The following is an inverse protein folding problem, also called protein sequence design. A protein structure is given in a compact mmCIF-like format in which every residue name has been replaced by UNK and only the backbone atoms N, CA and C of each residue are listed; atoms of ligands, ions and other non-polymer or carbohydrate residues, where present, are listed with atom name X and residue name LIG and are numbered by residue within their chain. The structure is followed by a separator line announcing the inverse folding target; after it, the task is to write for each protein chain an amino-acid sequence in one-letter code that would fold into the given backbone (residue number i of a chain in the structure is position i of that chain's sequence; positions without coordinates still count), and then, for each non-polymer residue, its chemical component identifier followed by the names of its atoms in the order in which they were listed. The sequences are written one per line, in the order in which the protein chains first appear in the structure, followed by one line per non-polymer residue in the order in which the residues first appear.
data_IF_621336642572
#
_entry.id   IF_621336642572
#
_cell.length_a   1.000
_cell.length_b   1.000
_cell.length_c   1.000
_cell.angle_alpha   90.00
_cell.angle_beta   90.00
_cell.angle_gamma   90.00
#
_symmetry.space_group_name_H-M   'P 1'
#
loop_
_entity.id
_entity.type
_entity.pdbx_description
1 polymer ?
#
# COMPACT_ATOMS: atom_id res chain seq x y z
N UNK A 1 11.07 -16.53 19.51
CA UNK A 1 11.82 -16.91 17.66
C UNK A 1 10.37 -17.70 17.25
N UNK A 2 9.99 -17.05 16.18
CA UNK A 2 9.17 -17.75 15.35
C UNK A 2 9.61 -18.46 13.99
N UNK A 3 9.73 -19.72 14.21
CA UNK A 3 10.06 -20.41 13.69
C UNK A 3 9.17 -21.07 12.39
N UNK A 4 9.40 -19.82 11.22
CA UNK A 4 8.37 -20.20 9.67
C UNK A 4 9.24 -21.33 8.79
N UNK A 5 8.45 -22.84 9.50
CA UNK A 5 8.65 -23.55 8.67
C UNK A 5 8.81 -23.64 7.17
N UNK A 6 9.64 -23.83 6.29
CA UNK A 6 9.64 -23.18 5.19
C UNK A 6 8.99 -24.52 4.18
N UNK A 7 7.41 -24.59 4.15
CA UNK A 7 7.27 -26.19 3.47
C UNK A 7 6.99 -25.64 2.08
N UNK A 8 8.32 -26.31 1.22
CA UNK A 8 8.47 -26.63 0.20
C UNK A 8 7.17 -27.61 -0.42
N UNK A 9 6.35 -26.55 -1.35
CA UNK A 9 5.44 -27.05 -2.27
C UNK A 9 5.69 -27.41 -3.86
N UNK A 10 5.07 -28.77 -3.81
CA UNK A 10 6.07 -29.20 -5.80
C UNK A 10 4.35 -28.79 -6.35
N UNK A 11 4.17 -28.10 -7.63
CA UNK A 11 3.33 -28.00 -8.20
C UNK A 11 3.50 -28.42 -9.62
N UNK A 12 2.85 -29.39 -10.32
CA UNK A 12 2.90 -30.10 -11.16
C UNK A 12 1.77 -29.60 -12.53
N UNK A 13 2.38 -28.51 -13.54
CA UNK A 13 1.19 -28.03 -14.30
C UNK A 13 1.29 -29.25 -15.84
N UNK A 14 0.36 -29.72 -16.54
CA UNK A 14 0.42 -30.38 -17.41
C UNK A 14 -0.45 -29.84 -18.59
N UNK A 15 0.18 -30.10 -19.87
CA UNK A 15 -0.97 -29.67 -21.14
C UNK A 15 -0.17 -28.04 -21.16
N UNK A 16 0.64 -27.49 -21.05
CA UNK A 16 0.83 -26.54 -21.12
C UNK A 16 0.64 -25.71 -22.89
N UNK A 17 -0.23 -24.79 -23.15
CA UNK A 17 0.53 -24.42 -24.90
C UNK A 17 1.58 -24.08 -24.68
N UNK A 18 1.75 -24.56 -25.97
CA UNK A 18 3.44 -24.35 -27.17
C UNK A 18 3.92 -23.40 -26.71
N UNK A 19 2.92 -22.04 -27.25
CA UNK A 19 3.62 -20.48 -27.34
C UNK A 19 3.82 -20.14 -25.42
N UNK A 20 3.06 -20.46 -24.32
CA UNK A 20 3.10 -20.27 -23.21
C UNK A 20 4.46 -20.60 -22.75
N UNK A 21 5.27 -22.12 -23.13
CA UNK A 21 6.47 -22.49 -23.09
C UNK A 21 6.99 -21.84 -23.17
N UNK A 22 7.11 -21.53 -24.61
CA UNK A 22 8.57 -20.51 -25.56
C UNK A 22 8.78 -19.31 -25.09
N UNK A 23 7.40 -18.77 -24.52
CA UNK A 23 7.42 -17.52 -23.62
C UNK A 23 8.23 -17.32 -22.26
N UNK A 24 7.86 -18.81 -21.60
CA UNK A 24 8.28 -18.38 -20.52
C UNK A 24 9.67 -18.90 -20.96
N UNK A 25 10.55 -19.81 -21.75
CA UNK A 25 11.51 -20.04 -21.97
C UNK A 25 12.51 -18.58 -22.16
N UNK A 26 11.82 -17.97 -23.09
CA UNK A 26 12.36 -16.72 -22.98
C UNK A 26 12.75 -15.32 -21.94
N UNK A 27 11.89 -15.69 -21.41
CA UNK A 27 11.75 -14.80 -19.65
C UNK A 27 12.40 -15.16 -19.23
N UNK A 28 12.97 -16.38 -19.09
CA UNK A 28 13.77 -17.02 -17.79
C UNK A 28 15.03 -17.07 -18.84
N UNK A 29 15.76 -17.03 -19.86
CA UNK A 29 16.56 -16.61 -20.41
C UNK A 29 17.42 -15.51 -20.33
N UNK A 30 16.22 -14.35 -20.74
CA UNK A 30 16.69 -13.08 -20.54
C UNK A 30 16.80 -12.25 -19.19
N UNK A 31 15.84 -13.16 -18.18
CA UNK A 31 16.65 -13.00 -16.64
C UNK A 31 17.19 -13.57 -16.55
N UNK A 32 18.01 -14.70 -16.74
CA UNK A 32 19.26 -15.21 -16.29
C UNK A 32 19.21 -16.29 -15.22
N UNK A 33 17.98 -16.78 -15.31
CA UNK A 33 17.45 -17.67 -14.53
C UNK A 33 17.13 -19.42 -14.71
N UNK A 34 16.73 -20.11 -14.10
CA UNK A 34 15.72 -21.40 -14.66
C UNK A 34 14.48 -21.12 -14.87
N UNK A 35 13.76 -22.00 -15.73
CA UNK A 35 12.45 -21.66 -16.16
C UNK A 35 11.52 -21.97 -14.75
N UNK A 36 11.95 -22.73 -13.87
CA UNK A 36 11.10 -22.94 -12.72
C UNK A 36 11.42 -21.81 -11.55
N UNK A 37 12.68 -21.30 -11.58
CA UNK A 37 12.77 -19.87 -10.79
C UNK A 37 11.82 -18.89 -11.52
N UNK A 38 11.73 -18.93 -12.37
CA UNK A 38 10.96 -17.55 -13.65
C UNK A 38 9.19 -17.79 -13.09
N UNK A 39 9.23 -19.20 -13.08
CA UNK A 39 7.68 -19.65 -12.96
C UNK A 39 7.16 -19.39 -11.41
N UNK A 40 8.23 -19.82 -10.23
CA UNK A 40 8.39 -19.31 -9.30
C UNK A 40 7.98 -18.02 -8.88
N UNK A 41 8.96 -16.85 -9.27
CA UNK A 41 9.20 -15.60 -9.48
C UNK A 41 7.27 -14.88 -9.84
N UNK A 42 7.08 -15.26 -10.81
CA UNK A 42 5.89 -15.22 -11.88
C UNK A 42 4.64 -15.75 -10.78
N UNK A 43 4.80 -16.47 -9.70
CA UNK A 43 3.21 -17.15 -9.25
C UNK A 43 3.58 -16.26 -7.79
N UNK A 44 4.31 -15.89 -7.79
CA UNK A 44 4.64 -15.04 -6.05
C UNK A 44 3.97 -13.72 -6.25
N UNK A 45 4.71 -12.96 -7.64
CA UNK A 45 4.37 -11.62 -7.74
C UNK A 45 2.48 -11.69 -8.24
N UNK A 46 2.04 -12.56 -9.07
CA UNK A 46 0.60 -12.40 -9.10
C UNK A 46 -0.03 -12.90 -7.96
N UNK A 47 0.39 -13.83 -6.69
CA UNK A 47 -0.27 -13.93 -5.19
C UNK A 47 0.07 -12.64 -4.54
N UNK A 48 1.03 -12.27 -4.21
CA UNK A 48 1.22 -10.51 -3.96
C UNK A 48 0.54 -9.87 -4.05
N UNK A 49 -0.01 -9.76 -5.59
CA UNK A 49 -0.64 -8.42 -6.07
C UNK A 49 -2.48 -8.86 -5.95
N UNK A 50 -2.88 -10.44 -5.98
CA UNK A 50 -4.01 -10.67 -5.51
C UNK A 50 -4.38 -10.51 -4.15
N UNK A 51 -2.96 -10.99 -3.40
CA UNK A 51 -3.74 -10.63 -1.78
C UNK A 51 -3.71 -8.88 -1.72
N UNK A 52 -3.26 -8.01 -2.25
CA UNK A 52 -2.96 -6.92 -2.01
C UNK A 52 -4.14 -6.07 -2.39
N UNK A 53 -4.85 -6.62 -3.78
CA UNK A 53 -6.38 -6.20 -4.19
C UNK A 53 -7.24 -6.67 -3.53
N UNK A 54 -7.13 -8.10 -2.86
CA UNK A 54 -8.05 -8.25 -1.31
C UNK A 54 -7.83 -7.48 -0.55
N UNK A 55 -7.07 -6.91 0.24
CA UNK A 55 -7.10 -6.60 1.61
C UNK A 55 -7.26 -5.44 1.14
N UNK A 56 -7.11 -4.17 0.29
CA UNK A 56 -7.38 -2.93 -0.48
C UNK A 56 -9.25 -3.21 -0.35
N UNK A 57 -9.42 -4.21 -0.96
CA UNK A 57 -10.77 -4.30 -1.87
C UNK A 57 -11.79 -4.77 -0.37
N UNK A 58 -10.92 -5.25 0.54
CA UNK A 58 -11.83 -6.23 1.87
C UNK A 58 -11.35 -5.54 2.98
N UNK A 59 -10.97 -4.56 3.06
CA UNK A 59 -10.69 -3.14 4.04
C UNK A 59 -11.72 -2.12 3.63
N UNK A 60 -12.83 -2.54 4.15
CA UNK A 60 -13.99 -1.49 4.31
C UNK A 60 -12.93 0.03 4.99
N UNK A 61 -11.99 1.10 4.00
CA UNK A 61 -11.30 1.49 4.27
C UNK A 61 -12.91 2.89 5.49
N UNK A 62 -13.50 2.33 5.47
CA UNK A 62 -14.45 3.88 6.31
C UNK A 62 -14.30 3.10 7.95
N UNK A 63 -14.41 1.90 7.73
CA UNK A 63 -14.50 0.95 9.23
C UNK A 63 -12.93 0.91 9.53
N UNK A 64 -11.86 1.13 8.46
CA UNK A 64 -10.43 0.39 9.21
C UNK A 64 -10.07 1.83 9.66
N UNK A 65 -10.38 3.45 8.93
CA UNK A 65 -10.22 4.31 9.35
C UNK A 65 -10.79 4.72 11.03
N UNK A 66 -12.46 4.18 11.21
CA UNK A 66 -12.91 4.45 12.45
C UNK A 66 -11.92 3.54 12.89
N UNK A 67 -11.55 1.86 13.28
CA UNK A 67 -10.65 1.50 13.98
C UNK A 67 -9.48 2.08 14.60
N UNK A 68 -8.86 2.74 13.40
CA UNK A 68 -7.74 3.33 14.29
C UNK A 68 -8.05 4.33 14.41
N UNK A 69 -8.64 4.66 14.34
CA UNK A 69 -8.93 6.63 15.38
C UNK A 69 -9.56 6.14 16.51
N UNK A 70 -9.61 4.87 16.67
CA UNK A 70 -9.71 4.37 18.13
C UNK A 70 -11.66 5.01 18.97
N UNK A 71 -12.33 5.42 18.56
CA UNK A 71 -13.24 6.09 18.80
C UNK A 71 -12.84 7.79 19.09
N UNK A 72 -12.01 8.14 18.63
CA UNK A 72 -11.46 9.55 19.13
C UNK A 72 -11.72 10.50 17.68
N UNK A 73 -12.65 9.77 16.70
CA UNK A 73 -12.83 10.80 15.71
C UNK A 73 -14.29 11.67 15.98
N UNK A 74 -14.20 12.42 15.03
CA UNK A 74 -15.04 13.86 15.26
C UNK A 74 -16.59 13.54 15.50
N UNK A 75 -17.26 13.39 16.50
CA UNK A 75 -18.77 13.57 16.44
C UNK A 75 -19.54 14.26 15.89
N UNK A 76 -20.71 13.64 15.36
CA UNK A 76 -21.19 14.28 14.54
C UNK A 76 -22.12 15.60 14.36
N UNK A 77 -21.87 16.14 15.70
CA UNK A 77 -21.74 17.66 16.01
C UNK A 77 -20.29 18.37 16.00
N UNK A 78 -19.04 17.73 15.81
CA UNK A 78 -18.07 18.96 16.06
C UNK A 78 -17.77 19.36 14.08
N UNK A 79 -17.75 20.49 14.19
CA UNK A 79 -17.37 21.67 13.40
C UNK A 79 -16.17 21.08 12.74
N UNK A 80 -15.79 20.39 11.71
CA UNK A 80 -15.13 20.25 10.82
C UNK A 80 -13.85 21.11 10.45
N UNK A 81 -14.83 22.65 10.19
CA UNK A 81 -13.36 23.68 10.19
C UNK A 81 -14.01 25.09 11.36
N UNK A 82 -12.89 25.49 11.68
CA UNK A 82 -13.08 26.03 12.45
C UNK A 82 -14.09 27.78 11.68
N UNK A 83 -14.58 28.36 12.29
CA UNK A 83 -15.56 29.15 11.74
C UNK A 83 -14.76 29.97 10.66
N UNK A 84 -15.55 30.31 9.61
CA UNK A 84 -14.47 31.10 8.67
C UNK A 84 -14.46 32.58 8.70
N UNK A 85 -12.88 33.15 9.22
CA UNK A 85 -13.01 33.86 10.02
C UNK A 85 -13.76 35.35 9.08
N UNK A 86 -14.89 35.91 8.97
CA UNK A 86 -15.36 36.43 8.22
C UNK A 86 -15.10 38.12 8.09
N UNK A 87 -13.80 38.25 8.73
CA UNK A 87 -12.95 40.00 8.52
C UNK A 87 -12.01 39.12 7.68
N UNK A 88 -11.47 37.98 7.42
CA UNK A 88 -10.10 38.10 6.24
C UNK A 88 -10.58 37.43 4.94
N UNK A 89 -10.48 38.74 4.21
CA UNK A 89 -10.33 38.64 3.02
C UNK A 89 -9.83 37.66 2.35
N UNK A 90 -8.73 36.85 2.95
CA UNK A 90 -7.34 36.47 1.98
C UNK A 90 -7.55 35.12 2.53
N UNK A 91 -7.15 34.66 1.22
CA UNK A 91 -6.25 32.31 1.64
C UNK A 91 -5.84 32.76 2.96
N UNK A 92 -6.38 31.83 4.02
CA UNK A 92 -5.50 31.44 5.39
C UNK A 92 -4.23 31.44 5.55
N UNK A 93 -3.13 32.13 6.14
CA UNK A 93 -1.85 31.57 6.16
C UNK A 93 -1.30 30.67 6.14
N UNK A 94 -0.58 29.62 5.58
CA UNK A 94 -0.07 28.54 5.62
C UNK A 94 0.56 28.86 7.12
N UNK A 95 0.50 28.18 8.26
CA UNK A 95 1.72 27.97 9.41
C UNK A 95 2.54 26.75 8.82
N UNK A 96 3.61 27.20 8.63
CA UNK A 96 4.67 26.05 8.25
C UNK A 96 5.20 25.86 9.26
N UNK A 97 5.02 26.59 10.44
CA UNK A 97 6.02 25.89 11.76
C UNK A 97 7.80 26.74 11.76
N UNK A 98 7.96 27.50 10.74
CA UNK A 98 9.01 28.16 10.32
C UNK A 98 8.73 29.33 11.43
N UNK A 99 9.06 29.11 12.93
CA UNK A 99 9.00 30.28 14.02
C UNK A 99 10.62 31.08 13.87
N UNK A 100 10.21 32.81 13.51
CA UNK A 100 10.60 33.53 13.22
C UNK A 100 11.29 33.72 14.98
N UNK A 101 12.56 33.16 15.01
CA UNK A 101 12.96 33.53 16.54
C UNK A 101 14.07 34.62 15.85
N UNK A 102 13.42 35.71 16.78
CA UNK A 102 13.84 37.22 16.86
C UNK A 102 13.89 37.56 17.68
N UNK A 103 14.11 38.00 18.69
CA UNK A 103 14.98 39.68 19.24
C UNK A 103 13.86 40.27 20.25
N UNK A 104 13.84 40.43 21.72
CA UNK A 104 13.28 40.80 22.39
C UNK A 104 14.32 41.47 23.07
N UNK A 105 15.45 42.47 22.74
CA UNK A 105 16.10 43.19 23.52
C UNK A 105 15.71 44.50 24.14
N UNK A 106 15.79 44.95 25.68
CA UNK A 106 15.79 46.22 25.88
C UNK A 106 17.55 45.97 26.11
#
# INVERSE_FOLDING_TARGET
MMSTSETTGTITVRKVPADCLDTLKRMAKDNNRSMEAEVRSLLEDCTTEYLAHRITTSADLVAEMQRLLDGDGLGPDEELCPPRNTYDFGPRPVDLGLGDDDDHRP
#
